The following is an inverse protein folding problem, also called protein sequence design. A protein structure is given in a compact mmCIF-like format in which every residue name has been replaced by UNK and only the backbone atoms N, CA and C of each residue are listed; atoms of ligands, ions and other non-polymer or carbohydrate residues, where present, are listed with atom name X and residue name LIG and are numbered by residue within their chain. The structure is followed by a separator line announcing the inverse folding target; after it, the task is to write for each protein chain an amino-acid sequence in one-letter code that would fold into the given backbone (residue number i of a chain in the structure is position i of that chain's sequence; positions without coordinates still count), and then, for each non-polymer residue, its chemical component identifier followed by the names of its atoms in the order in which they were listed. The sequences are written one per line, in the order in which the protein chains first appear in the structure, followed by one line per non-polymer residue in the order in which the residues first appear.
data_IF_696706214733
#
_entry.id   IF_696706214733
#
_cell.length_a   1.000
_cell.length_b   1.000
_cell.length_c   1.000
_cell.angle_alpha   90.00
_cell.angle_beta   90.00
_cell.angle_gamma   90.00
#
_symmetry.space_group_name_H-M   'P 1'
#
loop_
_entity.id
_entity.type
_entity.pdbx_description
1 polymer ?
#
# COMPACT_ATOMS: atom_id res chain seq x y z
N UNK A 1 32.43 -1.87 9.44
CA UNK A 1 31.79 -2.20 8.33
C UNK A 1 31.07 -2.92 7.74
N UNK A 2 31.09 -4.40 8.02
CA UNK A 2 30.66 -5.06 7.77
C UNK A 2 28.76 -4.98 8.16
N UNK A 3 28.49 -4.43 9.56
CA UNK A 3 27.14 -4.54 9.85
C UNK A 3 26.68 -3.46 9.71
N UNK A 4 27.27 -2.58 9.28
CA UNK A 4 26.41 -1.19 8.58
C UNK A 4 25.34 -2.01 7.40
N UNK A 5 26.23 -2.41 6.40
CA UNK A 5 25.93 -2.93 4.92
C UNK A 5 24.92 -4.08 5.06
N UNK A 6 25.12 -4.93 6.31
CA UNK A 6 24.37 -5.85 6.88
C UNK A 6 22.86 -5.35 7.14
N UNK A 7 23.14 -4.56 7.85
CA UNK A 7 21.76 -3.39 8.54
C UNK A 7 21.02 -3.14 7.19
N UNK A 8 21.81 -2.32 6.26
CA UNK A 8 21.14 -1.98 5.29
C UNK A 8 20.62 -2.50 4.36
N UNK A 9 21.12 -3.57 3.94
CA UNK A 9 20.18 -4.71 3.33
C UNK A 9 19.37 -5.35 3.45
N UNK A 10 19.48 -5.53 5.11
CA UNK A 10 18.36 -6.44 5.80
C UNK A 10 17.31 -5.35 6.00
N UNK A 11 17.79 -3.80 6.14
CA UNK A 11 16.27 -2.54 6.18
C UNK A 11 15.59 -2.92 4.54
N UNK A 12 15.94 -2.82 3.49
CA UNK A 12 16.23 -2.67 2.39
C UNK A 12 15.31 -4.02 1.59
N UNK A 13 15.58 -4.88 2.49
CA UNK A 13 14.71 -6.41 1.83
C UNK A 13 13.04 -6.69 3.01
N UNK A 14 13.58 -5.90 4.01
CA UNK A 14 11.81 -5.68 4.59
C UNK A 14 11.13 -4.66 4.03
N UNK A 15 11.34 -3.78 3.50
CA UNK A 15 10.66 -2.98 2.97
C UNK A 15 10.18 -3.56 1.71
N UNK A 16 11.39 -3.95 -0.27
CA UNK A 16 10.97 -4.81 -0.77
C UNK A 16 9.82 -5.80 -0.74
N UNK A 17 9.98 -7.08 0.46
CA UNK A 17 8.86 -7.82 0.90
C UNK A 17 7.60 -7.55 1.66
N UNK A 18 7.55 -6.63 2.76
CA UNK A 18 6.55 -5.79 2.63
C UNK A 18 5.44 -5.44 1.33
N UNK A 19 6.32 -4.53 0.60
CA UNK A 19 5.59 -4.00 -0.70
C UNK A 19 5.28 -4.90 -1.32
N UNK A 20 6.27 -6.32 -1.46
CA UNK A 20 5.84 -7.50 -2.27
C UNK A 20 4.51 -8.20 -1.83
N UNK A 21 3.97 -8.42 -0.56
CA UNK A 21 2.99 -8.90 -0.27
C UNK A 21 2.07 -7.65 0.24
N UNK A 22 2.04 -6.69 -0.27
CA UNK A 22 0.72 -5.78 -0.26
C UNK A 22 0.14 -5.53 -1.65
N UNK A 23 1.18 -5.81 -2.75
CA UNK A 23 1.01 -5.61 -4.15
C UNK A 23 0.28 -7.09 -4.53
N UNK A 24 0.10 -7.77 -3.71
CA UNK A 24 -0.13 -9.41 -3.99
C UNK A 24 -1.08 -9.42 -3.55
N UNK A 25 -1.42 -8.91 -1.70
CA UNK A 25 -3.29 -7.97 -1.76
C UNK A 25 -3.94 -7.56 -2.16
N UNK A 26 -3.33 -6.66 -3.16
CA UNK A 26 -3.91 -5.72 -4.22
C UNK A 26 -4.34 -6.46 -5.29
N UNK A 27 -3.75 -7.35 -5.81
CA UNK A 27 -3.75 -7.76 -6.70
C UNK A 27 -4.98 -9.14 -6.78
N UNK A 28 -4.96 -10.04 -5.37
CA UNK A 28 -6.09 -10.58 -4.93
C UNK A 28 -7.68 -9.82 -4.73
N UNK A 29 -7.49 -8.78 -4.14
CA UNK A 29 -8.56 -7.74 -4.38
C UNK A 29 -9.24 -7.60 -5.30
N UNK A 30 -8.37 -7.11 -6.38
CA UNK A 30 -8.70 -6.88 -7.82
C UNK A 30 -9.35 -8.07 -8.56
N UNK A 31 -8.53 -9.35 -8.00
CA UNK A 31 -8.93 -10.55 -8.71
C UNK A 31 -10.45 -11.27 -8.27
N UNK A 32 -11.08 -11.20 -7.12
CA UNK A 32 -11.75 -11.13 -6.22
C UNK A 32 -13.06 -10.15 -7.01
N UNK A 33 -13.06 -9.17 -6.78
CA UNK A 33 -13.61 -7.62 -7.08
C UNK A 33 -14.03 -8.05 -9.06
N UNK A 34 -13.36 -8.21 -9.91
CA UNK A 34 -13.53 -8.79 -11.25
C UNK A 34 -14.11 -9.93 -12.01
N UNK A 35 -14.06 -11.38 -10.32
CA UNK A 35 -14.76 -12.31 -10.28
C UNK A 35 -16.81 -12.14 -9.91
N UNK A 36 -17.30 -10.74 -9.40
CA UNK A 36 -17.76 -10.27 -8.52
C UNK A 36 -19.21 -9.68 -9.94
N UNK A 37 -18.06 -8.53 -10.27
CA UNK A 37 -18.66 -7.42 -11.34
C UNK A 37 -17.61 -7.38 -12.01
N UNK A 38 -17.78 -6.75 -13.55
CA UNK A 38 -16.67 -5.92 -14.35
C UNK A 38 -16.25 -4.62 -13.80
N UNK A 39 -17.81 -3.98 -13.38
CA UNK A 39 -17.62 -2.32 -12.45
C UNK A 39 -17.07 -2.04 -10.99
N UNK A 40 -17.17 -3.26 -10.07
CA UNK A 40 -16.32 -3.69 -8.82
C UNK A 40 -15.03 -3.94 -9.08
N UNK A 41 -14.52 -4.75 -10.16
CA UNK A 41 -13.20 -5.06 -10.41
C UNK A 41 -12.64 -3.32 -10.89
N UNK A 42 -13.11 -2.74 -11.69
CA UNK A 42 -12.53 -1.43 -12.74
C UNK A 42 -12.33 -0.50 -11.01
N UNK A 43 -13.69 -0.43 -10.35
CA UNK A 43 -13.82 0.16 -9.34
C UNK A 43 -12.56 0.24 -8.83
N UNK A 44 -12.05 -0.69 -7.72
CA UNK A 44 -10.78 -1.70 -7.00
C UNK A 44 -9.42 -1.17 -7.33
N UNK A 45 -9.68 -1.40 -8.79
CA UNK A 45 -8.35 -1.42 -9.43
C UNK A 45 -7.68 -0.15 -9.77
N UNK A 46 -8.87 0.96 -9.87
CA UNK A 46 -8.41 2.22 -9.87
C UNK A 46 -8.23 2.65 -8.60
N UNK A 47 -8.81 2.21 -7.30
CA UNK A 47 -8.62 2.72 -5.95
C UNK A 47 -6.71 2.37 -6.16
N UNK A 48 -6.80 0.70 -5.89
CA UNK A 48 -5.12 0.66 -5.98
C UNK A 48 -4.25 1.40 -6.72
N UNK A 49 -4.66 1.61 -7.71
CA UNK A 49 -3.84 2.21 -8.89
C UNK A 49 -3.75 3.77 -8.46
N UNK A 50 -4.80 4.43 -7.39
CA UNK A 50 -4.43 5.68 -6.62
C UNK A 50 -3.28 5.92 -5.18
N UNK A 51 -3.54 4.41 -4.86
CA UNK A 51 -2.70 4.69 -3.18
C UNK A 51 -1.48 4.01 -3.79
N UNK A 52 -1.17 3.21 -5.00
CA UNK A 52 0.33 1.97 -4.76
C UNK A 52 1.20 3.32 -5.68
N UNK A 53 0.52 4.23 -7.00
CA UNK A 53 1.59 5.10 -7.20
C UNK A 53 2.41 5.90 -5.95
N UNK A 54 1.51 6.81 -5.02
CA UNK A 54 2.82 7.37 -4.05
C UNK A 54 3.24 6.33 -3.35
N UNK A 55 2.63 5.36 -2.80
CA UNK A 55 2.93 4.21 -2.39
C UNK A 55 4.75 3.75 -2.65
N UNK A 56 5.07 2.88 -3.92
CA UNK A 56 5.80 2.92 -4.62
C UNK A 56 7.30 4.22 -4.86
N UNK A 57 6.49 5.46 -5.06
CA UNK A 57 7.75 6.25 -4.99
C UNK A 57 8.29 6.66 -3.85
N UNK A 58 7.34 6.84 -2.56
CA UNK A 58 7.89 6.81 -1.38
C UNK A 58 9.31 5.76 -1.25
N UNK A 59 8.97 4.14 -1.21
CA UNK A 59 9.31 3.22 -1.17
C UNK A 59 11.07 3.53 -2.09
N UNK A 60 10.74 3.78 -3.11
CA UNK A 60 11.61 3.90 -4.47
C UNK A 60 12.80 5.13 -3.82
N UNK A 61 12.25 6.39 -2.88
CA UNK A 61 12.49 7.51 -2.15
C UNK A 61 13.49 6.57 -0.84
N UNK A 62 12.76 6.38 -0.63
CA UNK A 62 13.76 5.02 0.74
C UNK A 62 14.58 4.13 0.67
N UNK A 63 14.47 3.51 -0.40
CA UNK A 63 16.02 2.63 -1.32
C UNK A 63 16.91 3.43 -1.34
N UNK A 64 16.67 4.39 -2.30
CA UNK A 64 17.58 5.72 -2.36
C UNK A 64 18.19 5.98 -1.52
N UNK A 65 17.75 6.16 -0.17
CA UNK A 65 18.08 7.14 1.31
C UNK A 65 18.68 6.03 1.72
N UNK A 66 18.47 4.70 1.22
CA UNK A 66 19.18 3.48 2.54
C UNK A 66 20.53 3.24 1.55
N UNK A 67 20.84 3.85 0.29
CA UNK A 67 22.32 3.64 -0.58
C UNK A 67 22.30 2.89 -1.46
N UNK A 68 20.32 2.10 -2.16
CA UNK A 68 20.87 1.71 -3.23
C UNK A 68 20.51 2.27 -4.63
N UNK A 69 21.45 2.30 -5.75
CA UNK A 69 21.57 2.76 -6.83
C UNK A 69 19.85 2.97 -7.67
N UNK A 70 19.85 4.16 -7.99
CA UNK A 70 18.55 4.78 -8.75
C UNK A 70 18.26 2.99 -9.84
N UNK A 71 18.53 2.69 -10.68
CA UNK A 71 18.84 0.73 -11.39
C UNK A 71 18.10 -0.02 -10.33
N UNK A 72 18.74 -0.08 -8.92
CA UNK A 72 18.54 -1.02 -8.12
C UNK A 72 17.16 -0.78 -7.65
N UNK A 73 16.68 0.27 -7.14
CA UNK A 73 15.50 0.47 -6.38
C UNK A 73 14.36 0.30 -7.46
N UNK A 74 14.48 0.96 -8.54
CA UNK A 74 13.32 0.43 -9.37
C UNK A 74 13.34 -1.18 -9.74
N UNK A 75 14.28 -1.79 -9.86
CA UNK A 75 13.78 -2.99 -9.96
C UNK A 75 13.61 -3.62 -9.10
N UNK A 76 13.82 -3.37 -7.63
CA UNK A 76 13.33 -3.73 -6.56
C UNK A 76 11.80 -3.67 -6.86
N UNK A 77 11.36 -2.21 -6.45
CA UNK A 77 10.29 -1.88 -6.83
C UNK A 77 9.33 -2.57 -8.28
N UNK A 78 9.97 -2.81 -9.21
CA UNK A 78 9.01 -3.11 -10.32
C UNK A 78 8.97 -5.29 -9.61
N UNK A 79 9.71 -5.97 -9.24
CA UNK A 79 9.90 -7.09 -9.02
C UNK A 79 8.78 -7.04 -8.05
N UNK A 80 8.11 -6.62 -6.85
CA UNK A 80 7.47 -6.46 -5.54
C UNK A 80 6.48 -6.28 -6.27
N UNK A 81 6.24 -5.03 -7.48
CA UNK A 81 4.95 -4.82 -8.31
C UNK A 81 4.67 -6.59 -8.85
N UNK A 82 5.77 -7.06 -9.11
CA UNK A 82 5.21 -8.41 -10.09
C UNK A 82 3.95 -8.80 -9.27
N UNK A 83 4.67 -9.57 -7.93
CA UNK A 83 3.23 -10.10 -6.93
C UNK A 83 1.78 -10.05 -6.82
N UNK A 84 1.46 -8.40 -7.80
CA UNK A 84 0.08 -8.28 -7.84
C UNK A 84 -0.71 -9.19 -9.07
N UNK A 85 0.08 -9.30 -10.11
CA UNK A 85 -0.42 -10.66 -11.07
C UNK A 85 -0.72 -11.96 -10.40
N UNK A 86 0.10 -12.32 -9.36
CA UNK A 86 0.17 -13.98 -8.58
C UNK A 86 -1.35 -13.41 -7.90
N UNK A 87 -1.21 -12.50 -7.48
CA UNK A 87 -2.78 -12.19 -6.24
C UNK A 87 -3.91 -11.88 -7.26
N UNK A 88 -4.16 -11.37 -8.57
CA UNK A 88 -4.85 -11.22 -9.28
C UNK A 88 -5.12 -12.25 -9.84
N UNK A 89 -4.57 -13.38 -10.26
CA UNK A 89 -4.72 -14.80 -10.64
C UNK A 89 -5.48 -15.64 -9.47
N UNK A 90 -4.82 -15.51 -8.07
CA UNK A 90 -5.83 -16.54 -7.42
C UNK A 90 -6.99 -15.69 -6.73
N UNK A 91 -7.32 -14.29 -7.05
CA UNK A 91 -8.21 -14.00 -6.80
C UNK A 91 -9.60 -14.24 -7.39
N UNK A 92 -9.09 -14.36 -9.07
CA UNK A 92 -9.95 -14.75 -9.89
C UNK A 92 -10.36 -16.55 -9.32
N UNK A 93 -9.57 -17.01 -9.26
CA UNK A 93 -9.55 -18.23 -9.00
C UNK A 93 -10.74 -18.38 -7.53
N UNK A 94 -10.62 -17.83 -6.43
CA UNK A 94 -10.51 -18.03 -5.53
C UNK A 94 -12.40 -17.57 -5.46
N UNK A 95 -12.69 -15.90 -6.27
CA UNK A 95 -14.22 -15.96 -6.78
C UNK A 95 -14.95 -16.70 -7.44
N UNK A 96 -14.41 -17.97 -8.08
CA UNK A 96 -14.77 -18.58 -8.52
C UNK A 96 -15.90 -19.84 -7.41
N UNK A 97 -15.18 -19.76 -6.40
CA UNK A 97 -15.69 -20.98 -5.35
C UNK A 97 -16.53 -20.19 -4.23
N UNK A 98 -17.32 -18.61 -4.32
CA UNK A 98 -18.08 -18.03 -4.18
C UNK A 98 -17.57 -17.54 -2.66
N UNK A 99 -16.05 -17.31 -2.63
CA UNK A 99 -15.13 -17.61 -0.88
C UNK A 99 -15.16 -15.60 -1.67
N UNK A 100 -15.49 -14.89 -2.07
CA UNK A 100 -15.18 -13.33 -2.73
C UNK A 100 -15.08 -12.60 -0.96
N UNK A 101 -16.26 -13.24 -0.37
CA UNK A 101 -16.12 -12.58 1.03
C UNK A 101 -15.44 -12.63 2.04
N UNK A 102 -14.54 -14.16 2.09
CA UNK A 102 -13.24 -13.77 2.90
C UNK A 102 -12.23 -13.37 1.82
N UNK A 103 -11.84 -13.66 0.80
CA UNK A 103 -10.70 -12.85 0.26
C UNK A 103 -11.30 -11.39 0.40
N UNK A 104 -12.24 -10.50 0.86
CA UNK A 104 -12.19 -9.34 1.06
C UNK A 104 -11.75 -9.32 2.89
N UNK A 105 -12.18 -9.84 3.37
CA UNK A 105 -12.24 -9.80 4.68
C UNK A 105 -10.67 -10.05 5.44
N UNK A 106 -9.73 -10.76 4.54
CA UNK A 106 -8.57 -11.56 4.63
C UNK A 106 -7.94 -9.68 4.14
N UNK A 107 -8.10 -9.43 2.77
CA UNK A 107 -7.50 -8.42 1.91
C UNK A 107 -7.59 -7.09 3.42
N UNK A 108 -8.84 -6.83 3.41
CA UNK A 108 -9.23 -5.80 4.53
C UNK A 108 -8.42 -6.18 6.10
N UNK A 109 -8.62 -7.23 6.33
CA UNK A 109 -7.59 -7.28 7.38
C UNK A 109 -5.81 -7.10 7.76
N UNK A 110 -5.24 -7.70 6.14
CA UNK A 110 -3.84 -7.22 6.04
C UNK A 110 -3.46 -5.68 5.94
N UNK A 111 -4.67 -5.48 5.14
CA UNK A 111 -4.53 -3.58 4.95
C UNK A 111 -4.64 -3.06 6.48
N UNK A 112 -5.12 -3.47 7.08
CA UNK A 112 -4.93 -2.86 8.46
C UNK A 112 -3.95 -3.52 9.58
N UNK A 113 -3.27 -4.27 8.85
CA UNK A 113 -2.03 -4.70 9.61
C UNK A 113 -1.14 -4.23 8.89
N UNK A 114 -0.88 -3.79 7.58
CA UNK A 114 0.13 -3.01 6.93
C UNK A 114 0.38 -1.91 7.28
N UNK A 115 -1.10 -1.02 7.76
CA UNK A 115 -1.41 0.21 8.23
C UNK A 115 -0.78 0.45 9.12
N UNK A 116 -0.70 -0.41 10.28
CA UNK A 116 -0.18 -0.30 11.48
C UNK A 116 0.83 -0.57 11.92
N UNK A 117 1.39 -1.84 11.15
CA UNK A 117 2.96 -2.44 11.23
C UNK A 117 4.11 -1.70 10.54
N UNK A 118 3.89 -1.32 9.02
CA UNK A 118 4.60 -0.44 8.16
C UNK A 118 4.47 0.63 8.51
N UNK A 119 3.46 1.49 8.24
CA UNK A 119 3.31 2.98 7.92
C UNK A 119 3.17 3.51 9.19
N UNK A 120 2.54 2.75 10.37
CA UNK A 120 2.57 3.68 11.80
C UNK A 120 3.63 4.23 12.53
N UNK A 121 4.95 3.41 12.26
CA UNK A 121 6.23 3.52 12.90
C UNK A 121 6.57 4.66 11.72
N UNK A 122 7.17 4.84 10.52
CA UNK A 122 7.44 5.78 10.01
C UNK A 122 6.78 6.95 10.53
N UNK A 123 5.40 6.83 10.28
CA UNK A 123 4.48 8.70 10.71
C UNK A 123 5.44 8.65 12.32
N UNK A 124 5.23 7.49 12.93
CA UNK A 124 5.87 8.33 14.72
C UNK A 124 7.33 8.91 14.31
N UNK A 125 8.22 7.89 13.58
CA UNK A 125 9.98 8.54 13.34
C UNK A 125 9.63 9.79 12.68
N UNK A 126 8.60 10.27 11.58
CA UNK A 126 8.55 11.84 10.79
C UNK A 126 8.23 12.64 12.07
N UNK A 127 6.97 12.29 12.61
CA UNK A 127 6.81 13.32 13.89
C UNK A 127 7.96 13.67 15.14
N UNK A 128 8.26 12.57 15.42
CA UNK A 128 9.64 12.45 16.31
C UNK A 128 11.05 13.47 15.90
N UNK A 129 11.26 12.71 14.75
CA UNK A 129 12.11 14.04 13.98
C UNK A 129 11.83 15.64 14.08
N UNK A 130 10.62 15.84 13.46
CA UNK A 130 9.93 17.33 13.51
C UNK A 130 10.12 18.17 14.92
N UNK A 131 9.76 16.95 15.84
CA UNK A 131 9.29 17.13 17.35
C UNK A 131 11.02 17.80 18.26
N UNK A 132 12.15 17.21 17.58
CA UNK A 132 13.40 17.18 17.96
C UNK A 132 14.03 18.84 17.25
N UNK A 133 13.36 19.67 16.75
CA UNK A 133 13.27 20.67 15.83
C UNK A 133 13.31 21.85 16.62
N UNK A 134 11.58 21.59 16.83
CA UNK A 134 10.71 22.17 17.75
C UNK A 134 9.00 21.47 18.05
N UNK A 135 8.91 22.85 18.91
CA UNK A 135 6.98 21.78 19.21
C UNK A 135 6.35 22.32 17.85
N UNK A 136 6.62 23.45 17.39
CA UNK A 136 5.35 24.28 16.43
C UNK A 136 5.83 23.10 14.74
N UNK A 137 7.22 22.74 14.67
CA UNK A 137 7.27 21.55 13.46
C UNK A 137 6.91 20.82 13.64
N UNK A 138 6.38 19.81 15.27
CA UNK A 138 5.85 18.45 15.72
C UNK A 138 3.93 18.45 15.11
N UNK A 139 4.40 19.27 15.65
CA UNK A 139 2.35 20.15 15.62
C UNK A 139 1.91 20.38 14.15
N UNK A 140 3.14 20.92 13.18
CA UNK A 140 2.57 20.44 11.77
C UNK A 140 2.51 19.32 11.04
N UNK A 141 3.56 18.42 11.49
CA UNK A 141 3.71 17.38 11.34
C UNK A 141 2.35 16.85 11.16
N UNK A 142 2.31 16.92 12.40
CA UNK A 142 0.67 15.90 13.01
C UNK A 142 -0.44 16.31 12.47
N UNK A 143 -0.37 17.53 12.06
CA UNK A 143 -1.76 18.29 11.00
C UNK A 143 -1.64 17.91 10.02
N UNK A 144 -0.30 17.69 9.27
CA UNK A 144 -0.34 17.07 8.03
C UNK A 144 -0.42 15.72 7.82
N UNK A 145 -0.76 14.96 8.84
CA UNK A 145 -0.71 13.36 8.80
C UNK A 145 -2.23 13.39 9.14
N UNK A 146 -2.99 14.41 10.54
CA UNK A 146 -4.19 13.87 9.88
C UNK A 146 -5.07 14.25 9.35
N UNK A 147 -4.54 15.42 8.35
CA UNK A 147 -5.57 15.61 7.05
C UNK A 147 -5.00 14.69 6.05
N UNK A 148 -3.86 14.38 5.65
CA UNK A 148 -3.94 13.23 4.95
C UNK A 148 -4.83 11.90 5.27
N UNK A 149 -5.03 11.14 6.44
CA UNK A 149 -5.90 10.24 7.17
C UNK A 149 -7.11 10.72 6.61
N UNK A 150 -7.50 12.09 7.15
CA UNK A 150 -9.08 11.84 7.05
C UNK A 150 -9.22 12.11 5.40
N UNK A 151 -8.48 12.87 4.87
CA UNK A 151 -8.45 12.77 3.15
C UNK A 151 -8.61 11.98 2.62
N UNK A 152 -7.65 10.15 2.80
CA UNK A 152 -7.69 9.03 2.77
C UNK A 152 -9.16 8.66 2.89
N UNK A 153 -9.61 8.59 4.28
CA UNK A 153 -10.50 7.98 4.64
C UNK A 153 -12.36 8.62 4.13
N UNK A 154 -12.06 9.52 3.67
CA UNK A 154 -13.24 10.92 2.92
C UNK A 154 -13.28 9.88 1.59
N UNK A 155 -11.99 9.72 0.85
CA UNK A 155 -11.68 9.19 -0.72
C UNK A 155 -12.56 7.50 -0.18
N UNK A 156 -12.17 6.81 0.25
CA UNK A 156 -12.54 5.02 0.21
C UNK A 156 -13.83 5.55 0.76
N UNK A 157 -14.81 6.26 1.24
CA UNK A 157 -16.07 6.63 2.00
C UNK A 157 -16.92 6.85 0.64
N UNK A 158 -16.19 7.79 -0.47
CA UNK A 158 -16.54 8.61 -1.58
C UNK A 158 -16.52 7.46 -2.40
N UNK A 159 -15.70 6.29 -3.04
CA UNK A 159 -16.13 5.53 -3.63
C UNK A 159 -16.91 4.37 -2.62
N UNK A 160 -17.20 4.00 -1.72
CA UNK A 160 -18.03 3.00 -1.43
C UNK A 160 -19.27 3.27 -1.75
N UNK A 161 -19.66 4.42 -1.19
CA UNK A 161 -20.61 5.55 -1.54
C UNK A 161 -21.54 5.59 -2.48
N UNK A 162 -20.46 5.69 -3.57
CA UNK A 162 -21.24 6.15 -4.68
C UNK A 162 -20.86 4.69 -5.84
N UNK A 163 -20.30 3.55 -5.11
CA UNK A 163 -20.51 2.45 -6.50
C UNK A 163 -21.75 2.14 -6.76
N UNK A 164 -22.42 2.23 -6.38
CA UNK A 164 -24.07 1.61 -6.38
C UNK A 164 -24.39 2.71 -7.65
N UNK A 165 -23.69 4.08 -7.83
CA UNK A 165 -24.53 4.80 -8.88
C UNK A 165 -23.94 4.88 -9.82
N UNK A 166 -22.98 4.00 -10.18
CA UNK A 166 -21.91 3.76 -11.22
C UNK A 166 -22.72 2.64 -12.28
N UNK A 167 -24.35 2.63 -12.72
CA UNK A 167 -24.22 1.87 -13.41
C UNK A 167 -23.62 2.16 -14.63
N UNK A 168 -23.08 1.71 -16.00
CA UNK A 168 -22.65 1.67 -16.87
C UNK A 168 -23.86 0.74 -17.70
N UNK A 169 -24.33 1.42 -18.43
CA UNK A 169 -25.48 1.14 -19.55
C UNK A 169 -25.08 -0.49 -20.33
#
# INVERSE_FOLDING_TARGET
MSNTYINVCLFSQTVVFGDGFHNFIDGLSIGAAFNESTLTGVSISVAVLCEELPHELGDFAVLLSAGMTMRQALVANFLSACTCYVGLVLGILLGEFQASTYVFGFAAGMFLYISLVDMMPELNAAAEEAGKRSGRAALKTLLWQNLGLISGAALLFSLARFQDRIQFW
#
